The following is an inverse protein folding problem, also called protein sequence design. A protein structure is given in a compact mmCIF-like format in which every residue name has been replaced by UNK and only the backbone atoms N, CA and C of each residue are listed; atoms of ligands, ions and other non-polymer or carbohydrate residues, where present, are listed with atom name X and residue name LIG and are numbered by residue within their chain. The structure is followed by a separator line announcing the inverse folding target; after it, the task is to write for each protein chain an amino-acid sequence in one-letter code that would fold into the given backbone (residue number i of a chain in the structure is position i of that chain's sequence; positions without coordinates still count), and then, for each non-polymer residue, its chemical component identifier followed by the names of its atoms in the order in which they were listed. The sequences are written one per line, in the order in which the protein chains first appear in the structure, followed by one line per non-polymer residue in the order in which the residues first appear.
data_IF_338284274425
#
_entry.id   IF_338284274425
#
_cell.length_a   1.000
_cell.length_b   1.000
_cell.length_c   1.000
_cell.angle_alpha   90.00
_cell.angle_beta   90.00
_cell.angle_gamma   90.00
#
_symmetry.space_group_name_H-M   'P 1'
#
loop_
_entity.id
_entity.type
_entity.pdbx_description
1 polymer ?
#
# COMPACT_ATOMS: atom_id res chain seq x y z
N UNK A 1 3.74 17.88 1.60
CA UNK A 1 2.46 16.82 2.59
C UNK A 1 1.92 18.17 2.68
N UNK A 2 0.72 17.95 2.46
CA UNK A 2 -0.76 18.92 2.62
C UNK A 2 -0.33 19.43 4.06
N UNK A 3 -0.71 20.56 4.55
CA UNK A 3 -0.75 21.20 6.22
C UNK A 3 -1.80 20.56 6.92
N UNK A 4 -1.62 20.20 7.87
CA UNK A 4 -2.70 19.51 9.40
C UNK A 4 -2.82 17.59 8.79
N UNK A 5 -2.11 17.35 7.59
CA UNK A 5 -2.03 16.15 7.15
C UNK A 5 -1.48 14.72 8.31
N UNK A 6 -0.46 14.98 8.82
CA UNK A 6 -0.10 14.46 9.78
C UNK A 6 -0.66 14.55 11.52
N UNK A 7 -1.05 15.47 11.57
CA UNK A 7 -2.11 15.85 12.50
C UNK A 7 -3.06 14.70 12.70
N UNK A 8 -3.76 14.75 11.71
CA UNK A 8 -4.78 13.75 11.77
C UNK A 8 -3.96 12.52 12.06
N UNK A 9 -3.07 12.25 10.97
CA UNK A 9 -2.56 10.37 11.51
C UNK A 9 -2.62 10.72 12.89
N UNK A 10 -1.50 11.31 13.28
CA UNK A 10 -1.21 11.81 14.80
C UNK A 10 -2.66 11.22 15.90
N UNK A 11 -3.81 11.89 15.44
CA UNK A 11 -4.85 11.80 15.87
C UNK A 11 -5.36 9.98 16.20
N UNK A 12 -5.04 9.57 15.32
CA UNK A 12 -5.50 8.41 14.58
C UNK A 12 -4.43 7.37 15.85
N UNK A 13 -5.44 6.28 16.61
CA UNK A 13 -4.92 5.60 17.66
C UNK A 13 -3.97 4.67 17.02
N UNK A 14 -4.37 4.24 15.98
CA UNK A 14 -3.65 2.82 15.07
C UNK A 14 -3.01 2.96 13.88
N UNK A 15 -2.24 2.94 13.39
CA UNK A 15 -1.37 3.16 12.48
C UNK A 15 -0.94 2.06 11.80
N UNK A 16 -0.83 1.37 10.49
CA UNK A 16 0.39 1.02 9.59
C UNK A 16 1.11 1.11 8.83
N UNK A 17 2.24 0.42 9.21
CA UNK A 17 3.67 0.93 8.36
C UNK A 17 3.61 -0.08 7.24
N UNK A 18 3.70 0.12 5.99
CA UNK A 18 3.99 -0.98 5.07
C UNK A 18 4.64 -1.31 3.73
N UNK A 19 5.48 -1.80 3.61
CA UNK A 19 6.09 -1.71 2.33
C UNK A 19 5.41 -1.08 1.02
N UNK A 20 5.48 -0.39 0.34
CA UNK A 20 4.91 -0.29 -1.14
C UNK A 20 5.80 -0.83 -1.90
N UNK A 21 5.07 -1.85 -3.13
CA UNK A 21 5.31 -2.74 -3.80
C UNK A 21 5.43 -2.06 -5.31
N UNK A 22 6.16 -2.49 -6.06
CA UNK A 22 6.29 -1.97 -7.39
C UNK A 22 6.13 -3.08 -8.30
N UNK A 23 4.51 -3.00 -9.04
CA UNK A 23 4.12 -4.22 -9.74
C UNK A 23 2.83 -3.43 -10.09
N UNK A 24 1.83 -3.92 -10.71
CA UNK A 24 0.37 -3.96 -11.07
C UNK A 24 -0.46 -3.99 -10.17
N UNK A 25 -1.39 -2.59 -10.22
CA UNK A 25 -2.51 -2.54 -9.25
C UNK A 25 -3.43 -3.70 -9.57
N UNK A 26 -4.16 -4.21 -9.22
CA UNK A 26 -5.31 -5.24 -9.54
C UNK A 26 -6.31 -5.18 -8.15
N UNK A 27 -7.49 -5.18 -8.69
CA UNK A 27 -8.96 -5.64 -8.19
C UNK A 27 -9.20 -6.90 -8.12
N UNK A 28 -9.95 -7.62 -7.55
CA UNK A 28 -10.35 -8.78 -7.63
C UNK A 28 -11.95 -9.32 -7.06
N UNK A 29 -12.80 -8.55 -8.02
CA UNK A 29 -14.42 -9.15 -7.44
C UNK A 29 -14.98 -10.09 -8.07
N UNK A 30 -16.43 -10.08 -7.67
CA UNK A 30 -17.33 -11.69 -8.64
C UNK A 30 -17.33 -11.29 -9.29
N UNK A 31 -17.51 -9.77 -10.22
CA UNK A 31 -18.13 -9.46 -11.43
C UNK A 31 -17.10 -8.83 -11.98
N UNK A 32 -16.12 -8.45 -11.69
CA UNK A 32 -14.83 -8.23 -12.62
C UNK A 32 -13.83 -9.29 -12.40
N UNK A 33 -13.23 -9.53 -13.85
CA UNK A 33 -11.72 -9.93 -13.41
C UNK A 33 -10.64 -9.38 -13.07
N UNK A 34 -9.06 -9.63 -12.68
CA UNK A 34 -8.50 -8.68 -13.34
C UNK A 34 -8.06 -8.60 -14.50
N UNK A 35 -7.63 -7.23 -15.21
CA UNK A 35 -6.67 -6.89 -16.35
C UNK A 35 -6.61 -7.60 -17.22
N UNK A 36 -6.89 -8.17 -18.40
CA UNK A 36 -6.55 -9.32 -19.53
C UNK A 36 -5.03 -9.11 -20.03
N UNK A 37 -4.11 -7.98 -19.18
CA UNK A 37 -2.68 -8.50 -19.41
C UNK A 37 -2.13 -9.55 -19.57
N UNK A 38 -0.68 -9.54 -20.47
CA UNK A 38 -0.35 -11.20 -20.65
C UNK A 38 0.35 -11.62 -19.05
N UNK A 39 0.72 -10.67 -17.85
CA UNK A 39 0.76 -10.95 -17.03
C UNK A 39 -0.02 -10.78 -15.73
N UNK A 40 -1.44 -10.72 -16.12
CA UNK A 40 -2.38 -11.16 -15.14
C UNK A 40 -2.91 -12.54 -15.31
N UNK A 41 -2.29 -13.23 -16.27
CA UNK A 41 -3.11 -14.84 -16.10
C UNK A 41 -2.90 -15.46 -15.32
N UNK A 42 -1.68 -15.43 -14.30
CA UNK A 42 -2.06 -16.30 -13.09
C UNK A 42 -2.95 -16.50 -12.06
N UNK A 43 -3.16 -14.69 -12.10
CA UNK A 43 -4.33 -13.86 -11.01
C UNK A 43 -5.32 -14.29 -11.56
N UNK A 44 -5.58 -14.10 -13.00
CA UNK A 44 -6.86 -14.75 -13.52
C UNK A 44 -7.11 -16.14 -13.31
N UNK A 45 -6.53 -16.95 -13.44
CA UNK A 45 -7.00 -18.33 -13.09
C UNK A 45 -7.25 -18.61 -11.51
N UNK A 46 -6.11 -17.69 -10.67
CA UNK A 46 -6.58 -17.65 -9.11
C UNK A 46 -8.01 -17.46 -8.95
N UNK A 47 -8.34 -15.88 -9.81
CA UNK A 47 -9.50 -15.00 -9.34
C UNK A 47 -10.74 -16.48 -9.86
N UNK A 48 -10.71 -17.43 -11.53
CA UNK A 48 -11.78 -18.35 -11.16
C UNK A 48 -12.10 -18.89 -10.30
N UNK A 49 -11.41 -19.61 -9.22
CA UNK A 49 -11.31 -20.14 -8.54
C UNK A 49 -12.47 -19.68 -7.71
N UNK A 50 -11.74 -18.74 -7.05
CA UNK A 50 -12.54 -17.88 -5.62
C UNK A 50 -13.60 -16.69 -6.13
N UNK A 51 -13.47 -16.57 -6.97
CA UNK A 51 -14.51 -15.44 -7.63
C UNK A 51 -16.39 -15.22 -6.97
N UNK A 52 -16.91 -17.01 -6.84
CA UNK A 52 -17.60 -17.45 -6.73
C UNK A 52 -17.87 -17.03 -4.98
N UNK A 53 -16.83 -16.99 -3.96
CA UNK A 53 -16.17 -16.97 -3.15
C UNK A 53 -16.60 -15.43 -2.17
N UNK A 54 -15.81 -14.58 -3.49
CA UNK A 54 -15.88 -13.43 -3.16
C UNK A 54 -17.06 -12.42 -2.28
N UNK A 55 -18.45 -12.74 -2.95
CA UNK A 55 -19.42 -11.98 -2.47
C UNK A 55 -19.72 -10.70 -3.06
N UNK A 56 -19.86 -10.23 -1.71
CA UNK A 56 -19.68 -8.53 -2.00
C UNK A 56 -18.38 -7.68 -2.31
N UNK A 57 -17.25 -8.68 -1.49
CA UNK A 57 -15.60 -7.73 -1.42
C UNK A 57 -15.44 -7.90 -2.80
N UNK A 58 -14.93 -6.78 -2.60
CA UNK A 58 -13.55 -6.38 -3.58
C UNK A 58 -12.08 -6.49 -2.76
N UNK A 59 -11.37 -6.93 -3.30
CA UNK A 59 -9.89 -7.29 -2.72
C UNK A 59 -8.78 -6.74 -3.69
N UNK A 60 -7.99 -5.81 -2.97
CA UNK A 60 -7.16 -5.34 -3.73
C UNK A 60 -5.33 -5.38 -3.63
N UNK A 61 -5.13 -5.41 -4.74
CA UNK A 61 -3.48 -6.28 -4.54
C UNK A 61 -2.09 -5.59 -5.60
N UNK A 62 -1.22 -5.69 -4.87
CA UNK A 62 -0.20 -5.39 -6.46
C UNK A 62 -0.03 -7.00 -6.89
N UNK A 63 0.32 -6.64 -8.27
CA UNK A 63 0.70 -8.01 -8.77
C UNK A 63 2.23 -7.95 -9.72
N UNK A 64 3.13 -8.85 -9.30
CA UNK A 64 4.19 -9.05 -8.77
C UNK A 64 4.78 -9.77 -10.13
N UNK A 65 3.93 -10.55 -10.66
CA UNK A 65 4.60 -11.44 -11.99
C UNK A 65 5.29 -10.58 -12.95
N UNK A 66 4.89 -9.30 -13.46
CA UNK A 66 5.70 -8.68 -14.16
C UNK A 66 6.91 -7.51 -13.26
N UNK A 67 7.70 -7.72 -13.97
CA UNK A 67 8.85 -6.64 -13.58
C UNK A 67 8.63 -5.29 -13.73
N UNK A 68 8.11 -4.26 -13.21
CA UNK A 68 8.55 -2.68 -13.49
C UNK A 68 9.64 -2.49 -13.29
N UNK A 69 10.03 -1.49 -12.10
CA UNK A 69 11.29 -1.13 -11.80
C UNK A 69 12.24 -1.81 -10.68
N UNK A 70 11.68 -2.58 -9.95
CA UNK A 70 11.72 -3.35 -8.99
C UNK A 70 11.93 -4.99 -9.60
N UNK A 71 12.83 -5.56 -9.45
CA UNK A 71 12.86 -7.15 -9.28
C UNK A 71 12.59 -7.86 -7.97
N UNK A 72 12.42 -8.59 -7.88
CA UNK A 72 11.74 -9.26 -6.00
C UNK A 72 12.77 -10.51 -6.27
N UNK A 73 13.15 -10.84 -4.77
CA UNK A 73 13.99 -12.02 -5.11
C UNK A 73 13.27 -13.21 -3.79
N UNK A 74 12.75 -12.61 -2.67
CA UNK A 74 11.60 -14.00 -2.04
C UNK A 74 10.13 -13.42 -1.87
N UNK A 75 9.74 -13.49 -3.15
CA UNK A 75 8.14 -13.85 -3.31
C UNK A 75 7.83 -15.17 -3.08
N UNK A 76 6.52 -14.96 -1.75
CA UNK A 76 5.72 -15.78 -1.28
C UNK A 76 4.65 -16.66 -2.20
N UNK A 77 4.24 -15.24 -3.32
CA UNK A 77 3.19 -15.16 -4.11
C UNK A 77 3.53 -14.14 -5.63
N UNK A 78 2.78 -14.03 -6.00
CA UNK A 78 2.79 -13.21 -7.44
C UNK A 78 1.82 -12.08 -7.00
N UNK A 79 0.64 -12.31 -5.97
CA UNK A 79 -0.59 -11.05 -5.84
C UNK A 79 -0.18 -11.01 -4.07
N UNK A 80 -0.14 -9.65 -4.11
CA UNK A 80 0.16 -9.30 -2.75
C UNK A 80 -1.25 -7.99 -2.12
N UNK A 81 -2.01 -8.93 -1.06
CA UNK A 81 -2.74 -7.75 -1.27
C UNK A 81 -2.52 -6.64 0.21
N UNK A 82 -3.47 -5.75 -0.48
CA UNK A 82 -3.46 -4.29 0.47
C UNK A 82 -4.20 -3.75 1.27
N UNK A 83 -5.65 -4.16 0.46
CA UNK A 83 -6.64 -3.68 0.84
C UNK A 83 -7.83 -4.32 0.01
N UNK A 84 -8.66 -4.34 1.64
CA UNK A 84 -10.25 -4.84 1.24
C UNK A 84 -11.83 -4.18 1.39
N UNK A 85 -12.52 -3.82 0.40
CA UNK A 85 -13.94 -3.26 -0.16
C UNK A 85 -15.21 -4.15 0.43
N UNK A 86 -15.79 -3.83 1.22
CA UNK A 86 -17.08 -4.47 1.54
C UNK A 86 -18.22 -3.64 0.78
N UNK A 87 -18.93 -3.42 -0.16
CA UNK A 87 -19.89 -2.60 -0.53
C UNK A 87 -19.22 -1.05 -0.62
N UNK A 88 -19.65 -0.11 0.66
CA UNK A 88 -19.44 0.89 0.64
C UNK A 88 -17.98 1.45 1.98
N UNK A 89 -17.58 0.33 2.51
CA UNK A 89 -16.59 0.29 4.11
C UNK A 89 -15.06 -0.38 3.05
N UNK A 90 -14.19 0.25 3.13
CA UNK A 90 -12.73 -0.05 3.28
C UNK A 90 -12.36 -0.55 4.97
N UNK A 91 -12.27 -2.09 4.56
CA UNK A 91 -11.87 -2.78 5.97
C UNK A 91 -10.32 -2.49 6.48
N UNK A 92 -10.46 -2.78 7.95
CA UNK A 92 -9.36 -2.53 8.19
C UNK A 92 -8.37 -3.85 8.58
N UNK A 93 -6.92 -3.02 8.61
CA UNK A 93 -5.90 -4.06 8.41
C UNK A 93 -5.83 -5.41 8.62
N UNK A 94 -6.55 -5.54 9.94
CA UNK A 94 -6.66 -6.94 10.71
C UNK A 94 -7.44 -7.81 9.95
N UNK A 95 -8.84 -7.37 9.23
CA UNK A 95 -10.03 -7.43 8.41
C UNK A 95 -9.23 -7.71 7.22
N UNK A 96 -8.47 -7.47 6.73
CA UNK A 96 -7.44 -7.21 5.69
C UNK A 96 -6.77 -8.71 5.64
N UNK A 97 -6.26 -9.11 6.94
CA UNK A 97 -5.46 -9.84 6.82
C UNK A 97 -5.98 -11.05 7.20
N UNK A 98 -7.21 -10.80 7.42
CA UNK A 98 -8.48 -12.15 7.51
C UNK A 98 -8.55 -12.51 6.64
N UNK A 99 -8.86 -11.68 5.44
CA UNK A 99 -9.29 -12.06 4.21
C UNK A 99 -7.91 -12.76 3.23
N UNK A 100 -7.33 -12.24 3.65
CA UNK A 100 -5.41 -12.54 2.87
C UNK A 100 -5.41 -13.86 3.44
N UNK A 101 -5.49 -14.30 4.44
CA UNK A 101 -5.27 -15.74 4.93
C UNK A 101 -6.53 -16.90 4.09
N UNK A 102 -7.93 -15.91 4.29
CA UNK A 102 -8.98 -17.28 3.65
C UNK A 102 -8.80 -17.41 2.39
N UNK A 103 -8.67 -16.17 1.20
CA UNK A 103 -7.85 -16.63 0.20
C UNK A 103 -7.23 -17.26 -0.18
N UNK A 104 -5.85 -17.34 0.80
CA UNK A 104 -4.55 -17.80 0.39
C UNK A 104 -3.54 -16.93 -0.33
N UNK A 105 -3.70 -15.56 0.16
CA UNK A 105 -2.94 -14.52 -0.56
C UNK A 105 -2.01 -14.01 0.49
N UNK A 106 -0.37 -13.60 0.77
CA UNK A 106 -0.01 -13.08 1.14
C UNK A 106 -0.48 -11.38 1.15
N UNK A 107 -0.24 -10.75 2.29
CA UNK A 107 -0.50 -9.35 2.43
C UNK A 107 1.17 -8.45 2.06
N UNK A 108 0.94 -6.94 1.62
CA UNK A 108 2.14 -6.35 1.57
C UNK A 108 3.12 -6.35 2.84
N UNK A 109 4.24 -6.57 2.97
CA UNK A 109 5.21 -6.51 4.36
C UNK A 109 4.68 -5.29 5.08
N UNK A 110 4.38 -6.02 6.98
CA UNK A 110 3.98 -4.93 7.46
C UNK A 110 5.74 -4.42 8.55
N UNK A 111 5.65 -3.19 8.73
CA UNK A 111 6.47 -3.08 9.17
C UNK A 111 6.56 -2.58 10.83
N UNK A 112 7.61 -3.23 11.73
CA UNK A 112 7.04 -2.86 13.24
C UNK A 112 6.59 -1.50 13.22
N UNK A 113 5.92 -0.86 14.20
CA UNK A 113 5.66 0.61 15.02
C UNK A 113 5.83 0.57 16.30
N UNK A 114 7.04 0.69 16.65
CA UNK A 114 7.51 0.55 18.15
C UNK A 114 6.95 2.16 19.02
N UNK A 115 7.17 3.33 17.98
CA UNK A 115 6.95 4.48 18.73
C UNK A 115 5.17 4.72 17.77
N UNK A 116 4.50 5.21 18.53
CA UNK A 116 2.94 5.68 17.63
C UNK A 116 3.38 7.36 17.73
N UNK A 117 2.89 6.99 16.37
CA UNK A 117 2.99 8.83 16.19
C UNK A 117 2.54 10.20 16.73
N UNK A 118 1.56 9.69 17.64
CA UNK A 118 0.74 10.50 18.58
C UNK A 118 1.73 11.30 19.69
N UNK A 119 2.81 9.99 19.94
CA UNK A 119 3.54 9.91 20.89
C UNK A 119 4.60 11.63 20.75
N UNK A 120 4.95 11.11 19.50
CA UNK A 120 6.19 12.35 19.02
C UNK A 120 5.46 13.57 18.38
N UNK A 121 4.48 13.54 17.88
CA UNK A 121 3.83 14.74 17.29
C UNK A 121 3.39 15.77 17.81
N UNK A 122 4.03 16.73 17.45
CA UNK A 122 4.06 18.33 17.70
C UNK A 122 3.14 19.06 17.14
N UNK A 123 2.40 20.03 17.36
CA UNK A 123 1.53 20.77 16.74
C UNK A 123 2.24 22.30 16.26
N UNK A 124 1.92 22.76 15.47
CA UNK A 124 2.81 23.98 14.73
C UNK A 124 4.07 23.66 14.76
N UNK A 125 5.26 22.37 14.53
CA UNK A 125 6.13 22.53 13.95
C UNK A 125 6.55 21.81 12.55
N UNK A 126 7.34 21.82 12.28
CA UNK A 126 7.56 21.14 10.55
C UNK A 126 6.91 19.66 10.93
N UNK A 127 5.38 19.72 9.78
CA UNK A 127 5.42 18.19 9.80
C UNK A 127 6.19 17.21 9.15
N UNK A 128 6.50 17.66 8.18
CA UNK A 128 7.69 16.72 7.33
C UNK A 128 8.71 16.41 8.01
N UNK A 129 9.33 17.27 8.87
CA UNK A 129 10.42 16.70 9.50
C UNK A 129 10.25 15.68 10.81
N UNK A 130 9.10 16.19 11.29
CA UNK A 130 8.25 15.13 12.19
C UNK A 130 7.92 13.85 12.04
N UNK A 131 7.48 13.72 10.61
CA UNK A 131 7.31 12.55 9.84
C UNK A 131 8.72 11.73 9.29
N UNK A 132 9.57 12.70 9.18
CA UNK A 132 10.97 11.82 8.57
C UNK A 132 11.60 11.35 10.10
N UNK A 133 11.63 11.88 11.01
CA UNK A 133 11.92 11.88 12.42
C UNK A 133 11.08 10.22 13.06
N UNK A 134 10.16 10.30 12.68
CA UNK A 134 8.88 9.18 13.15
C UNK A 134 9.36 7.88 12.20
N UNK A 135 9.55 8.36 11.03
CA UNK A 135 9.72 7.11 10.50
C UNK A 135 10.88 6.20 10.93
N UNK A 136 12.17 7.23 11.14
CA UNK A 136 13.85 7.00 11.36
C UNK A 136 13.72 6.09 12.57
N UNK A 137 12.77 6.68 13.60
CA UNK A 137 12.50 6.11 15.15
C UNK A 137 12.04 4.48 14.68
N UNK A 138 11.52 4.41 13.90
CA UNK A 138 10.89 2.88 13.50
C UNK A 138 11.23 2.01 12.38
N UNK A 139 12.20 2.66 11.89
CA UNK A 139 13.20 1.79 10.79
C UNK A 139 14.30 1.45 11.35
N UNK A 140 14.92 1.98 12.06
CA UNK A 140 16.29 2.54 12.66
C UNK A 140 17.18 3.13 11.73
N UNK A 141 16.60 3.99 10.75
CA UNK A 141 17.60 4.54 9.73
C UNK A 141 16.18 5.19 8.85
N UNK A 142 17.18 6.43 8.58
CA UNK A 142 16.21 7.48 7.48
C UNK A 142 15.62 6.47 6.57
N UNK A 143 14.31 6.97 6.07
CA UNK A 143 13.05 6.33 4.81
C UNK A 143 14.06 6.55 3.75
N UNK A 144 14.70 7.51 3.58
CA UNK A 144 16.03 7.57 2.20
C UNK A 144 16.95 5.91 2.15
N UNK A 145 17.67 6.15 3.20
CA UNK A 145 18.38 4.88 3.37
C UNK A 145 17.49 3.59 3.19
N UNK A 146 15.94 3.68 3.69
CA UNK A 146 15.84 2.27 3.31
C UNK A 146 15.17 2.39 2.23
N UNK A 147 15.19 2.87 1.41
CA UNK A 147 14.57 2.68 -0.12
C UNK A 147 15.70 2.53 -0.82
N UNK A 148 16.66 2.46 -0.16
CA UNK A 148 18.23 1.80 -1.06
C UNK A 148 18.41 0.58 -0.09
N UNK A 149 17.80 -0.18 0.54
CA UNK A 149 17.67 -1.51 0.84
C UNK A 149 17.02 -2.10 -0.28
N UNK A 150 16.71 -3.85 0.57
CA UNK A 150 16.23 -4.73 -0.73
C UNK A 150 15.11 -4.77 -0.11
N UNK A 151 14.78 -4.13 0.87
CA UNK A 151 13.55 -4.12 1.59
C UNK A 151 13.18 -5.86 2.31
N UNK A 152 11.88 -5.99 2.47
CA UNK A 152 11.20 -7.76 3.27
C UNK A 152 11.44 -8.44 1.89
N UNK A 153 11.12 -7.90 0.81
CA UNK A 153 11.10 -9.06 -0.54
C UNK A 153 12.39 -9.52 -1.44
N UNK A 154 13.18 -8.76 -1.24
CA UNK A 154 14.43 -8.81 -1.69
C UNK A 154 14.72 -7.93 -2.48
N UNK A 155 13.94 -6.78 -3.22
CA UNK A 155 13.93 -5.83 -3.97
C UNK A 155 15.37 -5.47 -4.78
N UNK A 156 16.25 -5.42 -5.96
CA UNK A 156 16.74 -4.81 -6.14
C UNK A 156 16.43 -4.55 -8.29
N UNK A 157 17.14 -3.31 -8.00
CA UNK A 157 17.26 -2.63 -9.67
C UNK A 157 17.33 -3.66 -10.26
N UNK A 158 16.86 -4.33 -11.35
CA UNK A 158 17.41 -5.11 -12.63
C UNK A 158 18.81 -4.77 -13.87
N UNK A 159 18.40 -3.46 -13.89
CA UNK A 159 19.89 -3.06 -14.59
C UNK A 159 21.37 -3.09 -13.95
N UNK A 160 21.27 -2.40 -12.45
CA UNK A 160 22.17 -2.13 -11.94
C UNK A 160 22.60 -3.14 -10.72
N UNK A 161 21.57 -3.76 -10.47
CA UNK A 161 21.74 -4.89 -9.73
C UNK A 161 21.86 -4.59 -8.07
N UNK A 162 21.92 -2.69 -8.10
CA UNK A 162 21.63 -2.44 -6.50
C UNK A 162 20.17 -2.80 -5.50
N UNK A 163 20.41 -3.17 -4.44
CA UNK A 163 19.19 -3.07 -3.68
C UNK A 163 18.49 -1.91 -3.51
N UNK A 164 16.88 -2.24 -3.57
CA UNK A 164 16.30 -1.14 -3.74
C UNK A 164 14.72 -1.84 -3.19
N UNK A 165 13.92 -0.87 -2.94
CA UNK A 165 12.43 -0.79 -2.93
C UNK A 165 11.73 0.54 -2.85
N UNK A 166 10.42 0.34 -3.52
CA UNK A 166 9.71 1.32 -4.36
C UNK A 166 9.47 2.52 -3.52
N UNK A 167 9.44 2.11 -1.67
CA UNK A 167 8.71 3.26 -0.43
C UNK A 167 8.06 2.55 0.37
N UNK A 168 7.44 3.61 1.21
CA UNK A 168 6.18 3.10 2.21
C UNK A 168 5.26 3.49 2.17
N UNK A 169 4.50 2.91 2.48
CA UNK A 169 2.79 3.34 2.87
C UNK A 169 2.22 3.67 4.14
N UNK A 170 1.75 4.51 4.57
CA UNK A 170 0.88 4.72 6.06
C UNK A 170 0.11 5.27 6.16
N UNK A 171 -0.88 3.85 6.82
CA UNK A 171 -2.31 3.60 6.67
C UNK A 171 -3.06 3.75 8.28
N UNK A 172 -4.52 4.01 8.32
CA UNK A 172 -4.99 3.85 9.96
C UNK A 172 -5.30 2.51 9.64
N UNK A 173 -5.19 2.01 10.65
CA UNK A 173 -5.12 0.66 10.86
C UNK A 173 -6.73 -0.04 11.00
N UNK A 174 -7.87 0.67 11.49
CA UNK A 174 -9.10 0.72 11.21
C UNK A 174 -9.88 1.03 9.94
N UNK A 175 -11.26 -0.02 9.51
CA UNK A 175 -11.79 0.57 8.30
C UNK A 175 -12.36 1.47 8.74
N UNK A 176 -13.37 2.73 7.15
CA UNK A 176 -13.70 3.48 7.49
C UNK A 176 -14.69 3.77 5.98
N UNK A 177 -16.07 3.98 6.41
CA UNK A 177 -17.21 3.87 5.21
C UNK A 177 -16.58 5.19 4.52
N UNK A 178 -17.30 4.98 3.11
CA UNK A 178 -17.22 6.30 1.94
C UNK A 178 -17.95 7.42 1.75
N UNK A 179 -19.39 7.23 2.74
CA UNK A 179 -20.28 7.64 2.76
C UNK A 179 -20.32 8.59 4.23
N UNK A 180 -19.39 8.98 4.74
CA UNK A 180 -19.22 10.03 5.61
C UNK A 180 -19.36 11.20 5.47
N UNK A 181 -20.03 11.78 4.78
CA UNK A 181 -20.13 13.40 4.38
C UNK A 181 -18.87 14.07 3.99
N UNK A 182 -18.03 13.15 3.86
CA UNK A 182 -16.41 13.82 3.24
C UNK A 182 -16.27 13.16 2.01
N UNK A 183 -16.62 13.92 1.26
CA UNK A 183 -16.58 13.95 -0.39
C UNK A 183 -16.70 12.73 -1.02
N UNK A 184 -16.94 12.14 -2.38
CA UNK A 184 -17.30 11.12 -2.80
C UNK A 184 -16.41 11.16 -3.52
N UNK A 185 -15.52 9.85 -2.68
CA UNK A 185 -14.36 9.48 -3.87
C UNK A 185 -14.95 8.73 -4.64
N UNK A 186 -15.08 9.08 -6.11
CA UNK A 186 -15.24 8.74 -7.09
C UNK A 186 -14.09 7.56 -7.54
N UNK A 187 -14.15 6.44 -7.79
CA UNK A 187 -13.18 5.33 -7.71
C UNK A 187 -12.34 6.06 -9.29
N UNK A 188 -11.18 6.43 -8.92
CA UNK A 188 -10.40 6.82 -10.02
C UNK A 188 -10.59 5.96 -11.03
N UNK A 189 -11.60 6.63 -12.15
CA UNK A 189 -11.72 5.56 -13.52
C UNK A 189 -10.54 5.33 -14.27
N UNK A 190 -9.77 5.14 -13.72
CA UNK A 190 -8.12 5.04 -14.45
C UNK A 190 -7.16 4.05 -13.12
N UNK A 191 -7.34 3.51 -12.93
CA UNK A 191 -6.16 2.35 -11.85
C UNK A 191 -5.04 2.41 -12.78
N UNK A 192 -4.36 3.29 -13.30
CA UNK A 192 -3.14 2.58 -13.88
C UNK A 192 -1.54 2.93 -13.14
N UNK A 193 -1.91 3.83 -12.32
CA UNK A 193 -0.49 4.12 -10.96
C UNK A 193 -1.39 4.25 -9.44
N UNK A 194 -0.07 3.67 -8.90
CA UNK A 194 -0.73 3.92 -7.48
C UNK A 194 -0.31 5.26 -6.88
N UNK A 195 0.31 6.20 -8.33
CA UNK A 195 0.35 8.04 -7.48
C UNK A 195 -0.75 8.41 -7.39
N UNK A 196 -2.07 7.61 -7.95
CA UNK A 196 -3.25 8.58 -7.51
C UNK A 196 -4.01 8.45 -6.10
N UNK A 197 -3.43 7.15 -5.34
CA UNK A 197 -3.84 7.21 -4.15
C UNK A 197 -2.65 7.88 -2.61
N UNK A 198 -1.74 8.92 -3.34
CA UNK A 198 -1.80 9.98 -2.78
C UNK A 198 -2.37 11.46 -2.51
N UNK A 199 -3.72 11.49 -2.79
CA UNK A 199 -4.27 12.60 -2.78
C UNK A 199 -4.65 13.13 -1.30
N UNK A 200 -5.29 14.32 -0.97
CA UNK A 200 -5.67 14.94 0.34
C UNK A 200 -7.00 14.46 0.63
N UNK A 201 -6.97 13.08 0.95
CA UNK A 201 -8.22 12.86 1.90
C UNK A 201 -7.91 12.02 3.06
N UNK A 202 -8.31 12.50 4.46
CA UNK A 202 -7.86 11.77 5.29
C UNK A 202 -7.96 10.47 5.53
N UNK A 203 -8.56 9.71 5.07
CA UNK A 203 -9.02 8.47 5.41
C UNK A 203 -8.33 7.39 3.70
N UNK A 204 -7.35 8.14 2.84
CA UNK A 204 -6.42 7.67 1.88
C UNK A 204 -4.82 7.15 2.85
N UNK A 205 -4.30 6.04 2.64
CA UNK A 205 -2.90 6.04 2.83
C UNK A 205 -1.91 6.84 2.17
N UNK A 206 -1.13 7.25 3.24
CA UNK A 206 0.22 7.66 2.84
C UNK A 206 1.22 7.09 2.19
N UNK A 207 1.67 7.13 0.98
CA UNK A 207 2.25 6.81 -0.11
C UNK A 207 3.50 7.44 0.15
N UNK A 208 5.17 7.23 0.91
CA UNK A 208 6.20 7.77 0.65
C UNK A 208 7.69 6.90 -0.10
N UNK A 209 7.67 7.54 -1.61
CA UNK A 209 8.92 6.94 -2.02
C UNK A 209 8.98 8.32 -3.22
N UNK A 210 10.02 7.33 -4.33
CA UNK A 210 10.48 8.66 -5.22
C UNK A 210 8.95 8.96 -6.50
N UNK A 211 8.60 9.77 -6.96
CA UNK A 211 8.14 10.25 -7.85
C UNK A 211 8.24 9.87 -8.81
N UNK A 212 7.15 8.80 -9.49
CA UNK A 212 7.22 8.25 -10.54
C UNK A 212 7.66 9.22 -12.03
N UNK A 213 8.68 8.84 -12.67
CA UNK A 213 8.92 9.71 -13.76
C UNK A 213 9.99 10.92 -13.96
N UNK A 214 10.74 10.12 -12.71
CA UNK A 214 12.38 11.18 -12.74
C UNK A 214 13.01 10.59 -13.44
N UNK A 215 13.76 11.08 -14.31
CA UNK A 215 14.84 10.34 -15.21
C UNK A 215 16.09 10.01 -14.35
N UNK A 216 16.59 8.49 -14.65
CA UNK A 216 18.06 8.70 -13.67
C UNK A 216 19.13 9.69 -13.97
N UNK A 217 19.94 10.08 -12.73
CA UNK A 217 20.62 10.58 -12.98
C UNK A 217 21.87 9.99 -13.17
#
# INVERSE_FOLDING_TARGET
MPAGYLATFAAKNALVLTEKLDGQNNCLSRHAAPTQHPWDKPLLERWQRIKDDLGDLELFGENLYGIHSIAYQRLESYFYLFAVRQGERWLGWDEVKFYAALFDFPTVPELPITQPLRAVYRDGSDENRQLADWLAANLGMSWLNYVETAGALGGYDPQTNAPCCEGLVIRNRNGFATNNGDLPVQPPTNLTTCSNWCAPNTSKPMCIGPKPGSPPR
#
